data_IF_969917800003
#
_entry.id   IF_969917800003
#
_cell.length_a   1.000
_cell.length_b   1.000
_cell.length_c   1.000
_cell.angle_alpha   90.00
_cell.angle_beta   90.00
_cell.angle_gamma   90.00
#
_symmetry.space_group_name_H-M   'P 1'
#
loop_
_entity.id
_entity.type
_entity.pdbx_description
1 polymer ?
#
# COMPACT_ATOMS: atom_id res chain seq x y z
N UNK A 1 8.24 -5.42 -0.22
CA UNK A 1 7.19 -5.65 1.16
C UNK A 1 6.81 -6.92 1.70
N UNK A 2 6.91 -7.62 0.71
CA UNK A 2 6.57 -9.66 1.26
C UNK A 2 7.78 -9.92 1.71
N UNK A 3 8.76 -9.97 1.50
CA UNK A 3 10.26 -10.15 2.52
C UNK A 3 10.25 -9.64 3.23
N UNK A 4 10.06 -8.06 3.72
CA UNK A 4 9.80 -7.95 5.25
C UNK A 4 9.42 -8.01 5.95
N UNK A 5 7.71 -8.64 5.93
CA UNK A 5 6.66 -9.12 6.56
C UNK A 5 7.37 -10.48 6.98
N UNK A 6 7.67 -11.13 5.88
CA UNK A 6 7.77 -12.89 6.40
C UNK A 6 9.32 -12.86 7.10
N UNK A 7 10.55 -11.87 6.71
CA UNK A 7 11.42 -12.15 7.96
C UNK A 7 10.82 -11.53 9.00
N UNK A 8 9.90 -10.74 9.07
CA UNK A 8 10.15 -9.75 10.15
C UNK A 8 9.79 -11.23 11.66
N UNK A 9 8.87 -11.97 10.87
CA UNK A 9 8.45 -12.92 11.58
C UNK A 9 9.27 -14.11 12.40
N UNK A 10 10.70 -13.95 11.76
CA UNK A 10 11.96 -14.91 12.26
C UNK A 10 12.35 -13.83 12.52
N UNK A 11 12.68 -14.37 14.17
CA UNK A 11 13.74 -13.53 15.03
C UNK A 11 14.94 -13.25 14.74
N UNK A 12 15.96 -14.45 14.15
CA UNK A 12 16.91 -14.48 13.68
C UNK A 12 17.28 -13.30 12.66
N UNK A 13 16.10 -13.06 11.87
CA UNK A 13 16.33 -12.68 10.34
C UNK A 13 16.50 -10.71 10.77
N UNK A 14 16.00 -10.28 12.31
CA UNK A 14 16.02 -8.97 12.48
C UNK A 14 17.20 -8.95 12.79
N UNK A 15 18.12 -9.47 12.85
CA UNK A 15 20.23 -9.22 13.17
C UNK A 15 20.96 -9.05 11.89
N UNK A 16 20.24 -9.48 10.99
CA UNK A 16 21.04 -9.47 9.55
C UNK A 16 21.08 -8.34 9.07
N UNK A 17 22.56 -8.55 8.20
CA UNK A 17 22.82 -6.56 7.44
C UNK A 17 21.23 -6.54 6.47
N UNK A 18 21.26 -7.84 5.43
CA UNK A 18 20.12 -7.83 4.49
C UNK A 18 18.77 -6.75 5.19
N UNK A 19 18.27 -7.76 6.14
CA UNK A 19 17.15 -7.11 6.99
C UNK A 19 17.23 -5.49 7.08
N UNK A 20 18.55 -5.15 7.25
CA UNK A 20 18.27 -3.56 8.00
C UNK A 20 18.10 -2.78 6.65
N UNK A 21 18.82 -3.11 5.09
CA UNK A 21 18.49 -2.42 4.16
C UNK A 21 17.38 -2.43 4.01
N UNK A 22 16.64 -3.66 3.66
CA UNK A 22 15.19 -3.90 3.39
C UNK A 22 14.28 -2.76 4.18
N UNK A 23 14.64 -3.11 5.70
CA UNK A 23 13.95 -2.24 6.67
C UNK A 23 13.98 -0.60 6.17
N UNK A 24 15.04 -0.09 5.94
CA UNK A 24 15.19 1.46 5.38
C UNK A 24 14.61 1.62 3.98
N UNK A 25 14.32 0.33 3.08
CA UNK A 25 13.19 0.75 1.83
C UNK A 25 11.92 1.16 2.66
N UNK A 26 11.38 0.04 3.38
CA UNK A 26 9.96 -0.17 3.70
C UNK A 26 9.70 0.46 5.04
N UNK A 27 10.44 1.24 5.61
CA UNK A 27 10.49 2.01 6.79
C UNK A 27 9.64 3.22 6.68
N UNK A 28 9.98 4.48 5.64
CA UNK A 28 8.79 5.45 4.72
C UNK A 28 7.51 5.27 4.50
N UNK A 29 7.62 3.98 3.69
CA UNK A 29 5.75 3.64 3.60
C UNK A 29 5.33 3.20 4.88
N UNK A 30 5.86 2.20 5.85
CA UNK A 30 5.65 1.59 7.28
C UNK A 30 4.69 3.02 8.30
N UNK A 31 5.82 3.79 8.32
CA UNK A 31 5.56 4.73 9.11
C UNK A 31 4.04 5.60 8.85
N UNK A 32 3.92 5.81 7.44
CA UNK A 32 2.43 6.41 7.62
C UNK A 32 1.67 5.52 8.27
N UNK A 33 1.52 4.36 8.41
CA UNK A 33 1.18 3.39 8.75
C UNK A 33 0.41 3.20 10.14
N UNK A 34 2.34 3.19 11.15
CA UNK A 34 2.32 3.59 12.24
C UNK A 34 1.82 4.80 12.99
N UNK A 35 1.49 5.41 12.47
CA UNK A 35 1.22 7.12 12.99
C UNK A 35 -0.84 6.25 13.13
N UNK A 36 -1.52 5.40 12.09
CA UNK A 36 -2.90 5.28 13.08
C UNK A 36 -2.84 4.28 13.03
N UNK A 37 -2.12 3.59 13.24
CA UNK A 37 -2.04 1.87 13.74
C UNK A 37 -1.13 1.56 14.37
N UNK A 38 -1.11 1.80 15.93
CA UNK A 38 -0.30 1.57 17.46
C UNK A 38 -0.44 -0.09 17.16
N UNK A 39 1.58 -0.11 17.47
CA UNK A 39 1.66 -1.86 17.29
C UNK A 39 1.63 -1.87 18.41
N UNK A 40 0.46 -3.86 18.49
CA UNK A 40 -0.08 -3.93 19.92
C UNK A 40 0.94 -5.11 20.10
N UNK A 41 1.38 -5.12 21.19
CA UNK A 41 2.48 -5.94 21.60
C UNK A 41 3.71 -6.04 21.11
N UNK A 42 4.04 -7.00 20.68
CA UNK A 42 5.39 -7.16 20.12
C UNK A 42 5.34 -7.66 18.81
N UNK A 43 3.82 -7.32 17.81
CA UNK A 43 3.81 -7.54 16.91
C UNK A 43 3.00 -6.60 16.10
N UNK A 44 4.03 -6.10 14.88
CA UNK A 44 3.80 -4.91 13.91
C UNK A 44 2.80 -5.70 12.89
N UNK A 45 1.35 -4.93 13.20
CA UNK A 45 0.52 -5.60 12.09
C UNK A 45 0.46 -4.60 11.11
N UNK A 46 1.12 -2.98 11.47
CA UNK A 46 1.19 -2.30 10.49
C UNK A 46 1.53 -2.55 9.02
N UNK A 47 2.58 -3.62 8.61
CA UNK A 47 3.25 -4.03 7.43
C UNK A 47 1.76 -5.36 6.80
N UNK A 48 0.92 -5.66 7.59
CA UNK A 48 -0.57 -5.75 6.63
C UNK A 48 -1.45 -5.66 6.28
N UNK A 49 -1.61 -4.36 6.70
CA UNK A 49 -2.56 -3.13 6.65
C UNK A 49 -1.70 -2.00 5.02
N UNK A 50 -0.15 -2.08 5.55
CA UNK A 50 0.16 -1.68 4.12
C UNK A 50 0.24 -2.14 3.00
N UNK A 51 0.28 -3.97 3.36
CA UNK A 51 0.53 -4.33 1.94
C UNK A 51 -1.31 -4.54 1.40
N UNK A 52 -2.07 -4.41 2.54
CA UNK A 52 -3.64 -4.56 1.38
C UNK A 52 -3.94 -3.11 1.11
N UNK A 53 -2.79 -2.12 1.49
CA UNK A 53 -3.50 -0.43 1.06
C UNK A 53 -2.33 -0.70 0.22
N UNK A 54 -1.78 -1.25 -0.43
CA UNK A 54 -0.61 -1.67 -1.44
C UNK A 54 -1.26 -2.05 -2.77
N UNK A 55 -2.16 -2.67 -2.52
CA UNK A 55 -2.85 -3.19 -3.48
C UNK A 55 -4.45 -2.89 -3.43
N UNK A 56 -4.96 -2.22 -2.96
CA UNK A 56 -6.29 -2.18 -3.01
C UNK A 56 -6.76 -0.04 -3.56
N UNK A 57 -5.57 0.59 -3.16
CA UNK A 57 -5.36 1.90 -3.70
C UNK A 57 -5.48 1.89 -4.82
N UNK A 58 -4.09 1.41 -5.87
CA UNK A 58 -4.05 1.69 -7.32
C UNK A 58 -5.61 0.97 -8.21
N UNK A 59 -5.75 -0.42 -7.46
CA UNK A 59 -6.67 -1.04 -7.99
C UNK A 59 -8.37 0.09 -7.98
N UNK A 60 -8.93 0.95 -6.86
CA UNK A 60 -9.47 1.48 -6.23
C UNK A 60 -9.40 2.82 -7.31
N UNK A 61 -8.37 3.32 -7.61
CA UNK A 61 -7.95 4.48 -8.25
C UNK A 61 -8.13 4.32 -9.59
N UNK A 62 -7.88 3.27 -10.37
CA UNK A 62 -7.38 2.75 -11.66
C UNK A 62 -8.94 2.83 -11.83
N UNK A 63 -9.70 2.12 -11.30
CA UNK A 63 -11.67 1.75 -11.35
C UNK A 63 -12.36 3.03 -11.54
N UNK A 64 -12.15 4.21 -10.86
CA UNK A 64 -12.68 4.97 -10.11
C UNK A 64 -12.57 5.94 -11.58
N UNK A 65 -11.01 6.23 -11.64
CA UNK A 65 -10.97 7.30 -12.65
C UNK A 65 -10.99 6.64 -14.26
N UNK A 66 -11.32 4.94 -14.64
CA UNK A 66 -11.75 4.49 -15.23
C UNK A 66 -13.22 5.00 -15.88
N UNK A 67 -13.98 4.87 -14.54
CA UNK A 67 -15.22 4.95 -14.38
C UNK A 67 -15.45 6.42 -14.86
N UNK A 68 -14.70 7.24 -14.46
CA UNK A 68 -15.14 9.01 -14.20
C UNK A 68 -15.18 9.01 -16.19
N UNK A 69 -13.94 8.86 -16.61
CA UNK A 69 -13.37 9.23 -17.88
C UNK A 69 -14.54 8.31 -19.11
N UNK A 70 -14.98 6.93 -18.95
CA UNK A 70 -16.37 6.20 -19.39
C UNK A 70 -17.71 7.05 -19.30
N UNK A 71 -17.34 7.58 -18.45
CA UNK A 71 -18.86 8.20 -17.66
C UNK A 71 -19.16 9.87 -18.87
N UNK A 72 -17.99 10.44 -18.85
CA UNK A 72 -17.60 11.41 -19.34
C UNK A 72 -17.76 11.54 -21.16
N UNK A 73 -17.35 10.42 -21.73
CA UNK A 73 -17.23 9.79 -23.19
C UNK A 73 -18.72 9.97 -23.43
N UNK A 74 -19.56 8.79 -22.52
CA UNK A 74 -20.92 8.54 -23.17
C UNK A 74 -21.84 9.48 -22.88
N UNK A 75 -21.44 11.03 -22.13
CA UNK A 75 -22.48 12.22 -21.86
C UNK A 75 -22.89 12.46 -23.13
N UNK A 76 -24.28 12.00 -23.75
CA UNK A 76 -24.49 12.41 -25.29
C UNK A 76 -24.72 14.02 -25.07
N UNK A 77 -24.86 14.56 -24.25
CA UNK A 77 -24.97 16.17 -24.26
C UNK A 77 -23.75 16.46 -25.18
N UNK A 78 -22.69 15.80 -24.62
CA UNK A 78 -21.26 16.80 -25.33
C UNK A 78 -21.08 16.13 -26.70
N UNK A 79 -21.52 15.55 -27.34
CA UNK A 79 -21.66 15.33 -28.71
C UNK A 79 -22.35 16.09 -29.26
N UNK A 80 -22.69 17.24 -28.37
CA UNK A 80 -23.72 18.26 -29.18
C UNK A 80 -23.07 19.47 -29.25
N UNK A 81 -21.83 19.21 -28.92
CA UNK A 81 -20.44 20.45 -28.64
C UNK A 81 -19.32 19.93 -30.10
N UNK A 82 -18.94 18.66 -30.16
CA UNK A 82 -18.22 18.69 -31.44
C UNK A 82 -18.81 18.32 -32.72
#
# INVERSE_FOLDING_TARGET
>A
MLVYILASWIPESRNALWYRYILKLVDPYLALFRKFIPRIGFIDISPLIALLCLEAVPFIVIRALRFIVIHIFHASWLLQYI
#
